data_IF_923234939021
#
_entry.id   IF_923234939021
#
_cell.length_a   1.000
_cell.length_b   1.000
_cell.length_c   1.000
_cell.angle_alpha   90.00
_cell.angle_beta   90.00
_cell.angle_gamma   90.00
#
_symmetry.space_group_name_H-M   'P 1'
#
loop_
_entity.id
_entity.type
_entity.pdbx_description
1 polymer ?
#
# COMPACT_ATOMS: atom_id res chain seq x y z
N UNK A 1 15.61 -42.02 -14.15
CA UNK A 1 14.90 -41.98 -12.77
C UNK A 1 15.47 -40.19 -12.61
N UNK A 2 15.08 -39.52 -12.97
CA UNK A 2 15.95 -38.26 -13.12
C UNK A 2 15.34 -37.25 -12.04
N UNK A 3 15.85 -36.81 -10.72
CA UNK A 3 15.25 -36.10 -9.92
C UNK A 3 15.21 -34.69 -10.67
N UNK A 4 13.84 -34.01 -10.30
CA UNK A 4 14.04 -32.41 -10.67
C UNK A 4 13.88 -32.06 -9.56
N UNK A 5 14.99 -30.76 -9.10
CA UNK A 5 14.85 -30.28 -7.89
C UNK A 5 13.83 -29.39 -8.22
N UNK A 6 13.01 -29.18 -7.44
CA UNK A 6 11.81 -27.90 -7.43
C UNK A 6 12.94 -26.98 -6.36
N UNK A 7 12.81 -26.22 -7.27
CA UNK A 7 13.67 -24.49 -7.10
C UNK A 7 12.98 -24.22 -5.87
N UNK A 8 13.65 -23.86 -4.66
CA UNK A 8 12.68 -23.26 -3.80
C UNK A 8 12.60 -21.48 -4.23
N UNK A 9 10.94 -21.57 -4.61
CA UNK A 9 11.03 -20.16 -5.14
C UNK A 9 10.89 -19.66 -3.77
N UNK A 10 11.62 -18.14 -3.53
CA UNK A 10 11.32 -17.78 -2.40
C UNK A 10 10.34 -16.91 -2.17
N UNK A 11 9.50 -17.28 -1.31
CA UNK A 11 7.98 -16.59 -1.16
C UNK A 11 8.33 -14.95 -1.66
N UNK A 12 7.72 -15.03 -3.30
CA UNK A 12 7.78 -14.06 -3.75
C UNK A 12 6.39 -13.09 -2.98
N UNK A 13 6.76 -12.12 -2.07
CA UNK A 13 5.98 -11.44 -1.38
C UNK A 13 5.78 -10.30 -2.35
N UNK A 14 4.57 -10.52 -2.73
CA UNK A 14 4.17 -10.06 -4.21
C UNK A 14 3.20 -8.62 -3.71
N UNK A 15 4.20 -7.95 -3.77
CA UNK A 15 4.12 -6.11 -3.81
C UNK A 15 3.27 -6.08 -4.85
N UNK A 16 1.91 -5.79 -4.52
CA UNK A 16 1.13 -5.12 -5.02
C UNK A 16 0.75 -3.59 -5.37
N UNK A 17 1.03 -3.05 -6.15
CA UNK A 17 0.56 -1.74 -6.59
C UNK A 17 -0.98 -1.17 -7.04
N UNK A 18 -1.73 -0.08 -5.97
CA UNK A 18 -3.18 0.54 -6.56
C UNK A 18 -2.99 2.25 -6.75
N UNK A 19 -3.88 2.33 -7.21
CA UNK A 19 -3.79 4.11 -7.87
C UNK A 19 -5.10 4.10 -7.40
N UNK A 20 -5.45 5.52 -6.44
CA UNK A 20 -6.95 5.64 -6.37
C UNK A 20 -7.30 6.65 -5.57
N UNK A 21 -8.06 7.29 -4.61
CA UNK A 21 -8.75 8.54 -4.25
C UNK A 21 -9.00 7.81 -2.48
N UNK A 22 -7.97 8.70 -2.03
CA UNK A 22 -8.40 8.85 -0.43
C UNK A 22 -9.67 9.06 -0.10
N UNK A 23 -10.62 8.61 0.53
CA UNK A 23 -12.13 8.91 0.71
C UNK A 23 -11.57 9.26 2.81
N UNK A 24 -11.11 8.28 3.22
CA UNK A 24 -10.82 8.40 4.74
C UNK A 24 -9.19 8.71 5.45
N UNK A 25 -9.06 9.14 5.75
CA UNK A 25 -7.41 9.27 6.72
C UNK A 25 -7.73 9.25 8.51
N UNK A 26 -7.16 8.44 9.26
CA UNK A 26 -6.34 8.52 10.27
C UNK A 26 -4.91 8.39 10.58
N UNK A 27 -4.72 7.93 11.97
CA UNK A 27 -3.60 8.41 12.29
C UNK A 27 -2.34 7.87 11.72
N UNK A 28 -2.46 6.30 11.50
CA UNK A 28 -1.47 5.52 10.87
C UNK A 28 -2.14 4.85 9.39
N UNK A 29 -3.22 5.07 8.92
CA UNK A 29 -3.45 4.87 7.63
C UNK A 29 -4.64 5.35 6.72
N UNK A 30 -5.30 5.00 5.77
CA UNK A 30 -6.10 5.48 5.34
C UNK A 30 -6.83 4.62 4.50
N UNK A 31 -8.29 5.12 4.16
CA UNK A 31 -8.92 4.40 2.91
C UNK A 31 -8.84 4.75 1.55
N UNK A 32 -8.13 3.84 0.56
CA UNK A 32 -8.22 3.64 -0.80
C UNK A 32 -9.10 3.60 -1.63
N UNK A 33 -9.98 4.29 -2.28
CA UNK A 33 -11.05 3.81 -3.33
C UNK A 33 -10.17 3.56 -4.64
N UNK A 34 -10.41 2.43 -5.14
CA UNK A 34 -9.37 1.95 -5.74
C UNK A 34 -10.66 1.68 -7.44
N UNK A 35 -11.19 2.08 -8.27
CA UNK A 35 -12.43 1.68 -8.76
C UNK A 35 -13.74 1.46 -8.43
N UNK A 36 -14.28 0.57 -8.10
CA UNK A 36 -15.69 0.04 -7.67
C UNK A 36 -15.17 -0.37 -6.31
N UNK A 37 -13.59 -0.96 -5.70
CA UNK A 37 -13.37 -1.30 -4.61
C UNK A 37 -12.96 -0.06 -3.31
N UNK A 38 -12.76 -0.71 -2.45
CA UNK A 38 -11.79 0.13 -1.18
C UNK A 38 -11.10 -0.57 -0.44
N UNK A 39 -9.80 -0.01 -0.08
CA UNK A 39 -8.44 -0.69 0.84
C UNK A 39 -8.36 0.07 1.65
N UNK A 40 -8.18 -0.68 2.77
CA UNK A 40 -8.25 -0.37 4.45
C UNK A 40 -6.70 -0.27 4.39
N UNK A 41 -5.98 0.86 4.68
CA UNK A 41 -4.30 0.79 4.10
C UNK A 41 -3.66 0.88 5.82
N UNK A 42 -2.73 0.05 6.36
CA UNK A 42 -2.14 0.28 7.31
C UNK A 42 -0.58 1.15 6.58
N UNK A 43 -0.48 2.06 7.32
CA UNK A 43 1.24 2.70 6.70
C UNK A 43 2.09 3.53 7.73
N UNK A 44 1.90 2.41 8.88
CA UNK A 44 2.60 2.53 9.98
C UNK A 44 4.30 3.05 9.28
N UNK A 45 5.15 1.94 8.81
CA UNK A 45 6.17 1.62 8.32
C UNK A 45 6.80 3.05 7.56
N UNK A 46 5.40 3.73 6.63
CA UNK A 46 5.91 4.92 5.59
C UNK A 46 5.86 5.90 6.64
N UNK A 47 4.93 6.13 7.50
CA UNK A 47 4.35 7.52 7.91
C UNK A 47 4.02 7.49 8.88
N UNK A 48 4.63 6.71 9.86
CA UNK A 48 4.22 6.12 11.56
C UNK A 48 2.46 6.57 11.43
N UNK A 49 2.42 7.03 12.79
CA UNK A 49 0.61 7.87 13.57
C UNK A 49 0.68 8.84 13.06
N UNK A 50 1.54 9.31 11.94
CA UNK A 50 1.47 10.84 11.32
C UNK A 50 0.98 10.70 9.69
N UNK A 51 -0.07 9.98 9.45
CA UNK A 51 -0.52 9.62 8.20
C UNK A 51 -1.28 10.68 7.41
N UNK A 52 -2.41 11.38 8.44
CA UNK A 52 -2.50 12.62 8.40
C UNK A 52 -2.26 14.01 8.17
N UNK A 53 -1.13 14.03 8.10
CA UNK A 53 -0.29 15.44 8.06
C UNK A 53 0.05 15.37 6.40
N UNK A 54 0.65 14.32 6.01
CA UNK A 54 0.72 13.93 4.42
C UNK A 54 -0.56 14.13 3.30
N UNK A 55 -1.31 12.94 4.14
CA UNK A 55 -2.30 12.76 3.33
C UNK A 55 -3.90 13.29 3.36
N UNK A 56 -4.89 13.67 2.73
CA UNK A 56 -5.92 14.01 2.87
C UNK A 56 -6.75 13.08 1.89
N UNK A 57 -8.06 13.77 2.47
CA UNK A 57 -9.22 12.88 1.76
C UNK A 57 -9.38 13.30 0.24
N UNK A 58 -9.67 13.15 -1.06
CA UNK A 58 -9.64 13.61 -1.94
C UNK A 58 -7.98 13.73 -2.51
N UNK A 59 -7.04 13.08 -1.96
CA UNK A 59 -5.88 13.26 -2.80
C UNK A 59 -5.65 11.23 -3.67
N UNK A 60 -5.00 11.96 -4.77
CA UNK A 60 -4.93 10.53 -5.73
C UNK A 60 -3.60 10.27 -5.75
N UNK A 61 -3.48 8.90 -5.40
CA UNK A 61 -1.82 8.53 -4.83
C UNK A 61 -1.96 7.19 -5.38
N UNK A 62 -0.69 6.50 -5.44
CA UNK A 62 -0.60 5.40 -5.28
C UNK A 62 0.63 4.57 -4.64
N UNK A 63 -0.37 3.85 -4.18
CA UNK A 63 0.09 2.74 -3.04
C UNK A 63 0.72 0.98 -3.23
N UNK A 64 2.47 1.39 -2.92
CA UNK A 64 2.73 -0.47 -2.82
C UNK A 64 2.73 -1.08 -2.00
N UNK A 65 2.51 -2.23 -1.69
CA UNK A 65 2.59 -3.50 -0.44
C UNK A 65 2.02 -4.51 -0.64
N UNK A 66 1.61 -5.06 0.87
CA UNK A 66 1.03 -6.50 0.39
C UNK A 66 -0.29 -6.25 1.66
N UNK A 67 -0.79 -7.54 1.14
CA UNK A 67 -2.08 -8.03 1.96
C UNK A 67 -1.96 -8.32 3.24
N UNK A 68 -1.77 -8.18 4.53
CA UNK A 68 -2.08 -8.96 5.33
C UNK A 68 -3.36 -8.72 6.66
N UNK A 69 -3.77 -10.00 6.64
CA UNK A 69 -5.11 -10.01 7.17
C UNK A 69 -6.08 -9.40 6.98
N UNK A 70 -6.40 -8.07 7.26
CA UNK A 70 -7.43 -7.42 6.62
C UNK A 70 -6.87 -6.07 6.36
N UNK A 71 -6.08 -5.63 6.34
CA UNK A 71 -5.29 -4.39 5.80
C UNK A 71 -4.34 -4.52 4.90
N UNK A 72 -3.85 -3.52 4.37
CA UNK A 72 -2.84 -3.54 3.09
C UNK A 72 -1.74 -2.59 3.80
N UNK A 73 -0.95 -3.75 3.96
CA UNK A 73 0.74 -3.18 4.50
C UNK A 73 1.40 -2.08 3.56
N UNK A 74 1.68 -0.31 3.85
CA UNK A 74 1.97 0.14 2.44
C UNK A 74 3.32 0.37 2.60
N UNK A 75 4.32 0.09 1.92
CA UNK A 75 5.87 -0.06 1.28
C UNK A 75 6.34 1.66 0.74
N UNK A 76 5.61 2.17 0.15
CA UNK A 76 5.46 3.26 -0.49
C UNK A 76 4.08 3.32 -0.83
N UNK A 77 4.11 5.49 -0.62
CA UNK A 77 3.38 6.42 -1.26
C UNK A 77 3.42 7.06 -2.09
N UNK A 78 3.25 7.25 -3.39
CA UNK A 78 3.24 8.21 -4.10
C UNK A 78 2.13 9.09 -4.74
N UNK A 79 2.70 10.55 -5.20
CA UNK A 79 1.07 11.06 -5.04
C UNK A 79 0.79 10.71 -6.90
N UNK A 80 0.20 12.08 -7.22
CA UNK A 80 0.20 11.88 -9.38
C UNK A 80 1.09 12.34 -9.96
N UNK A 81 2.09 13.29 -9.57
CA UNK A 81 3.53 13.79 -9.54
C UNK A 81 4.73 12.70 -10.10
N UNK A 82 4.21 11.52 -9.30
CA UNK A 82 5.62 10.23 -8.90
C UNK A 82 6.23 10.68 -7.40
N UNK A 83 5.59 12.10 -6.78
CA UNK A 83 6.93 12.53 -5.43
C UNK A 83 6.55 11.17 -4.44
N UNK A 84 7.22 10.67 -3.84
CA UNK A 84 7.31 10.11 -2.33
C UNK A 84 6.56 10.97 -1.49
N UNK A 85 5.61 10.44 -0.56
CA UNK A 85 5.05 11.06 0.27
C UNK A 85 5.02 10.46 1.44
N UNK A 86 5.04 10.92 2.69
CA UNK A 86 5.62 11.12 4.08
C UNK A 86 7.49 10.83 4.44
N UNK A 87 7.76 11.64 3.30
CA UNK A 87 9.18 12.15 3.68
C UNK A 87 9.70 13.50 4.68
#
# INVERSE_FOLDING_TARGET
MTMVLGGLDPAHARNRSFSGVVERVWEDGFQLRVGDRTIITDTWDVCGDSTARYVARGDRLTITGEFEGRQFDVFSITNAEGKRVCS
#
